data_IF_521207782815
#
_entry.id   IF_521207782815
#
_cell.length_a   1.000
_cell.length_b   1.000
_cell.length_c   1.000
_cell.angle_alpha   90.00
_cell.angle_beta   90.00
_cell.angle_gamma   90.00
#
_symmetry.space_group_name_H-M   'P 1'
#
loop_
_entity.id
_entity.type
_entity.pdbx_description
1 polymer ?
#
# COMPACT_ATOMS: atom_id res chain seq x y z
N UNK A 1 32.99 1.61 7.89
CA UNK A 1 32.36 0.80 8.86
C UNK A 1 31.75 0.20 8.31
N UNK A 2 31.03 -0.66 9.21
CA UNK A 2 30.32 -2.27 8.59
C UNK A 2 29.05 -1.80 8.28
N UNK A 3 28.49 -1.75 7.92
CA UNK A 3 26.38 -1.60 8.43
C UNK A 3 25.89 -2.19 9.38
N UNK A 4 26.17 -3.30 9.66
CA UNK A 4 25.92 -4.40 10.58
C UNK A 4 26.47 -4.36 12.26
N UNK A 5 27.49 -3.62 12.12
CA UNK A 5 28.31 -3.53 13.48
C UNK A 5 27.61 -2.18 13.43
N UNK A 6 27.61 -1.08 12.68
CA UNK A 6 26.99 0.20 12.94
C UNK A 6 25.78 0.22 13.54
N UNK A 7 25.05 -0.76 13.21
CA UNK A 7 23.56 -1.01 14.15
C UNK A 7 23.63 -1.59 14.95
N UNK A 8 24.49 -2.34 15.62
CA UNK A 8 24.47 -3.10 16.67
C UNK A 8 25.41 -2.08 17.88
N UNK A 9 26.05 -0.87 17.34
CA UNK A 9 26.44 0.41 17.99
C UNK A 9 25.02 0.71 18.49
N UNK A 10 24.33 1.23 17.82
CA UNK A 10 23.04 2.14 17.90
C UNK A 10 22.28 1.44 18.58
N UNK A 11 21.93 0.42 18.56
CA UNK A 11 21.05 -0.68 19.74
C UNK A 11 21.88 0.00 21.31
N UNK A 12 22.74 -0.01 21.20
CA UNK A 12 23.29 0.57 22.90
C UNK A 12 22.72 -0.26 24.00
N UNK A 13 22.96 -1.56 23.75
CA UNK A 13 22.26 -2.62 24.41
C UNK A 13 20.74 -2.78 24.65
N UNK A 14 19.96 -2.07 23.58
CA UNK A 14 18.51 -2.25 23.84
C UNK A 14 17.89 -2.96 22.53
N UNK A 15 17.05 -3.35 23.23
CA UNK A 15 16.30 -4.13 21.93
C UNK A 15 16.43 -3.37 20.65
N UNK A 16 16.01 -4.00 19.39
CA UNK A 16 15.57 -3.30 18.18
C UNK A 16 14.19 -2.92 18.10
N UNK A 17 13.47 -3.33 18.72
CA UNK A 17 12.10 -2.98 18.88
C UNK A 17 11.81 -1.86 20.02
N UNK A 18 12.86 -0.99 20.84
CA UNK A 18 12.70 -0.07 21.21
C UNK A 18 13.72 0.92 20.36
N UNK A 19 14.00 0.72 19.30
CA UNK A 19 15.24 1.56 18.44
C UNK A 19 14.64 2.73 17.40
N UNK A 20 14.08 3.57 18.33
CA UNK A 20 13.33 4.67 17.32
C UNK A 20 13.94 6.04 16.17
N UNK A 21 15.77 6.01 16.39
CA UNK A 21 16.07 6.26 15.77
C UNK A 21 17.42 5.29 15.21
N UNK A 22 17.97 5.30 13.93
CA UNK A 22 18.77 4.70 13.35
C UNK A 22 19.73 5.87 12.56
N UNK A 23 21.24 5.85 12.67
CA UNK A 23 21.85 6.41 12.07
C UNK A 23 22.88 5.66 11.53
N UNK A 24 22.73 5.14 9.97
CA UNK A 24 23.58 4.54 9.10
C UNK A 24 25.01 5.18 8.34
N UNK A 25 24.91 6.39 8.65
CA UNK A 25 25.55 7.57 7.36
C UNK A 25 27.33 6.58 7.20
N UNK A 26 27.41 6.47 5.87
CA UNK A 26 28.99 6.13 5.78
C UNK A 26 29.10 4.72 6.00
N UNK A 27 28.73 4.00 5.95
CA UNK A 27 28.55 2.59 6.46
C UNK A 27 29.17 2.28 4.74
N UNK A 28 29.85 1.30 5.01
CA UNK A 28 29.84 -0.38 3.92
C UNK A 28 28.95 -1.17 4.08
N UNK A 29 28.06 -1.24 2.94
CA UNK A 29 27.33 -2.39 2.68
C UNK A 29 27.86 -3.24 1.38
N UNK A 30 27.60 -4.71 2.06
CA UNK A 30 28.05 -6.03 1.04
C UNK A 30 27.47 -5.99 0.04
N UNK A 31 28.13 -6.18 -1.48
CA UNK A 31 27.40 -6.39 -2.46
C UNK A 31 26.42 -5.10 -2.58
N UNK A 32 25.96 -4.02 -1.80
CA UNK A 32 25.75 -3.18 -2.02
C UNK A 32 23.98 -3.28 -1.33
N UNK A 33 23.87 -4.61 -0.76
CA UNK A 33 22.97 -4.59 -0.24
C UNK A 33 22.81 -4.06 1.81
N UNK A 34 21.22 -4.49 2.16
CA UNK A 34 21.39 -4.03 3.42
C UNK A 34 21.30 -5.07 4.67
N UNK A 35 22.50 -5.21 5.66
CA UNK A 35 22.84 -6.30 6.33
C UNK A 35 22.30 -5.48 7.63
N UNK A 36 21.78 -6.49 8.48
CA UNK A 36 21.13 -6.18 10.18
C UNK A 36 20.38 -5.37 10.11
N UNK A 37 19.57 -4.97 9.16
CA UNK A 37 18.12 -3.87 9.08
C UNK A 37 16.89 -5.59 8.62
N UNK A 38 16.17 -5.12 9.61
CA UNK A 38 14.89 -6.24 9.59
C UNK A 38 13.92 -5.40 9.68
N UNK A 39 12.48 -6.30 10.23
CA UNK A 39 11.13 -5.85 10.42
C UNK A 39 11.13 -5.37 11.97
N UNK A 40 12.39 -6.11 12.70
CA UNK A 40 12.19 -6.18 14.02
C UNK A 40 12.50 -4.76 14.66
N UNK A 41 12.75 -3.84 13.88
CA UNK A 41 12.93 -2.09 13.83
C UNK A 41 11.24 -1.73 14.12
N UNK A 42 10.53 -2.31 14.60
CA UNK A 42 8.92 -1.97 14.37
C UNK A 42 8.61 -0.35 14.95
N UNK A 43 9.61 0.07 15.95
CA UNK A 43 9.27 1.95 16.41
C UNK A 43 10.13 2.52 15.93
N UNK A 44 10.79 1.98 14.67
CA UNK A 44 11.63 2.79 13.90
C UNK A 44 11.03 4.22 13.37
N UNK A 45 10.93 5.97 13.59
CA UNK A 45 10.40 6.95 13.18
C UNK A 45 11.63 7.58 12.09
N UNK A 46 13.08 6.93 12.17
CA UNK A 46 14.17 7.82 11.93
C UNK A 46 14.80 6.98 11.26
N UNK A 47 15.63 6.63 10.04
CA UNK A 47 16.37 5.73 9.77
C UNK A 47 17.31 6.83 8.26
N UNK A 48 18.71 7.58 9.05
CA UNK A 48 19.54 8.09 7.91
C UNK A 48 20.31 6.85 7.38
N UNK A 49 20.33 7.08 6.05
CA UNK A 49 21.47 6.30 5.09
C UNK A 49 22.43 6.84 4.24
N UNK A 50 23.18 8.09 4.87
CA UNK A 50 23.82 9.19 3.22
C UNK A 50 25.08 8.39 3.70
N UNK A 51 25.67 8.41 2.24
CA UNK A 51 27.03 8.52 1.24
C UNK A 51 27.11 6.68 1.56
N UNK A 52 26.19 5.64 1.91
CA UNK A 52 25.83 4.64 1.54
C UNK A 52 26.38 3.80 0.66
N UNK A 53 26.90 3.49 -0.02
CA UNK A 53 27.47 2.35 -1.01
C UNK A 53 26.46 1.17 -0.99
N UNK A 54 25.05 1.96 -1.23
CA UNK A 54 23.77 0.70 -1.78
C UNK A 54 23.64 0.55 -3.04
N UNK A 55 23.42 -0.51 -3.67
CA UNK A 55 22.84 -0.73 -5.20
C UNK A 55 21.48 -1.04 -5.52
N UNK A 56 21.10 -1.23 -4.27
CA UNK A 56 19.32 -0.90 -4.24
C UNK A 56 18.66 -1.15 -2.88
N UNK A 57 17.42 -0.63 -3.02
CA UNK A 57 16.53 -0.30 -1.67
C UNK A 57 15.42 -1.47 -1.16
N UNK A 58 15.67 -2.48 -2.38
CA UNK A 58 14.29 -3.82 -2.37
C UNK A 58 14.37 -4.65 -1.31
N UNK A 59 15.92 -4.66 -0.53
CA UNK A 59 15.69 -5.37 0.59
C UNK A 59 15.54 -4.79 1.92
N UNK A 60 15.22 -3.43 1.88
CA UNK A 60 14.52 -2.95 3.16
C UNK A 60 13.29 -3.15 3.81
N UNK A 61 13.22 -3.71 5.21
CA UNK A 61 12.38 -4.45 5.86
C UNK A 61 10.52 -3.46 5.55
N UNK A 62 9.72 -3.92 5.47
CA UNK A 62 8.40 -2.56 5.81
C UNK A 62 8.23 -2.08 7.03
N UNK A 63 8.60 -1.06 7.74
CA UNK A 63 8.91 -0.46 8.68
C UNK A 63 7.58 0.68 8.97
N UNK A 64 6.75 0.04 9.74
CA UNK A 64 5.51 0.68 9.39
C UNK A 64 5.15 2.38 10.38
N UNK A 65 6.11 2.13 11.35
CA UNK A 65 6.24 3.68 12.02
C UNK A 65 7.28 4.60 10.89
N UNK A 66 8.53 3.85 10.44
CA UNK A 66 9.21 4.82 9.73
C UNK A 66 8.96 5.69 8.60
N UNK A 67 8.90 7.52 9.20
CA UNK A 67 8.24 8.36 8.68
C UNK A 67 10.10 8.65 7.26
N UNK A 68 9.74 8.54 6.21
CA UNK A 68 10.63 8.73 5.13
C UNK A 68 9.82 10.10 4.97
N UNK A 69 10.46 10.99 4.76
CA UNK A 69 10.27 12.27 3.97
C UNK A 69 10.47 11.88 2.67
N UNK A 70 9.75 12.76 1.87
CA UNK A 70 9.86 12.50 0.18
C UNK A 70 9.25 11.36 -0.53
N UNK A 71 7.58 11.06 -0.71
CA UNK A 71 6.89 11.06 -1.65
C UNK A 71 6.73 9.55 -2.17
N UNK A 72 6.39 8.82 -1.08
CA UNK A 72 5.81 7.31 -1.34
C UNK A 72 4.65 6.61 -0.26
N UNK A 73 3.56 7.56 -0.92
CA UNK A 73 2.00 6.62 -1.12
C UNK A 73 1.94 5.71 -1.97
N UNK A 74 1.75 4.96 -0.48
CA UNK A 74 1.30 3.49 -0.92
C UNK A 74 0.44 2.90 -0.04
N UNK A 75 -0.21 3.36 0.48
CA UNK A 75 -1.48 2.58 1.09
C UNK A 75 -3.35 2.93 -0.12
N UNK A 76 -2.93 2.26 -0.44
CA UNK A 76 -4.19 2.34 -1.54
C UNK A 76 -5.40 1.72 -0.88
N UNK A 77 -6.15 2.23 -0.23
CA UNK A 77 -7.57 1.94 0.11
C UNK A 77 -8.33 2.30 -0.60
N UNK A 78 -8.63 1.30 -1.36
CA UNK A 78 -10.24 0.89 -1.86
C UNK A 78 -10.86 0.61 -1.02
N UNK A 79 -12.05 1.64 -0.39
CA UNK A 79 -12.72 2.01 0.74
C UNK A 79 -13.78 1.14 -0.24
N UNK A 80 -14.28 0.17 0.74
CA UNK A 80 -15.71 -0.90 1.27
C UNK A 80 -16.94 0.11 0.28
N UNK A 81 -17.28 -0.04 -0.63
CA UNK A 81 -18.40 0.68 -0.63
C UNK A 81 -19.73 -0.62 -0.55
N UNK A 82 -20.46 -0.70 0.78
CA UNK A 82 -21.54 -1.18 0.95
C UNK A 82 -22.74 -0.61 0.34
N UNK A 83 -23.41 -0.91 -0.60
CA UNK A 83 -24.95 -0.36 -0.69
C UNK A 83 -25.35 -1.23 -0.97
N UNK A 84 -26.83 -1.70 0.22
CA UNK A 84 -28.15 -2.76 0.58
C UNK A 84 -28.51 -2.36 -0.83
N UNK A 85 -29.39 -3.99 -0.57
CA UNK A 85 -30.71 -4.13 -1.52
C UNK A 85 -31.64 -2.85 -1.99
N UNK A 86 -32.27 -3.54 -3.15
CA UNK A 86 -33.91 -3.70 -2.69
C UNK A 86 -34.00 -4.50 -4.18
N UNK A 87 -34.80 -5.07 -3.46
CA UNK A 87 -35.67 -6.50 -3.85
C UNK A 87 -36.73 -5.88 -4.74
N UNK A 88 -37.44 -5.84 -6.17
CA UNK A 88 -39.22 -6.03 -6.34
C UNK A 88 -39.33 -6.92 -7.42
N UNK A 89 -40.44 -7.82 -6.97
CA UNK A 89 -42.05 -8.07 -7.88
C UNK A 89 -41.90 -8.07 -8.92
N UNK A 90 -42.43 -9.86 -8.95
CA UNK A 90 -43.03 -10.47 -10.10
C UNK A 90 -44.34 -9.75 -10.18
N UNK A 91 -44.64 -9.82 -11.96
CA UNK A 91 -46.12 -9.15 -11.93
C UNK A 91 -45.96 -9.45 -14.16
N UNK A 92 -46.56 -10.65 -14.42
CA UNK A 92 -47.89 -10.73 -14.14
C UNK A 92 -48.44 -10.87 -15.64
N UNK A 93 -49.58 -11.85 -16.27
CA UNK A 93 -49.85 -12.78 -16.98
C UNK A 93 -50.49 -12.10 -18.13
N UNK A 94 -50.16 -12.44 -19.62
CA UNK A 94 -50.51 -12.48 -20.71
C UNK A 94 -52.36 -11.49 -20.80
N UNK A 95 -52.50 -10.65 -21.71
CA UNK A 95 -53.37 -10.67 -22.41
C UNK A 95 -53.84 -10.14 -23.93
N UNK A 96 -53.98 -10.74 -24.77
CA UNK A 96 -54.16 -11.62 -26.26
C UNK A 96 -55.55 -9.69 -26.34
N UNK A 97 -55.10 -9.24 -27.17
CA UNK A 97 -56.50 -8.44 -28.01
C UNK A 97 -56.39 -8.19 -29.49
N UNK A 98 -56.88 -9.06 -30.27
CA UNK A 98 -57.14 -8.43 -31.71
C UNK A 98 -58.14 -7.91 -31.61
N UNK A 99 -58.30 -6.76 -32.69
CA UNK A 99 -58.97 -6.15 -33.19
C UNK A 99 -58.64 -4.88 -34.38
N UNK A 100 -59.29 -5.22 -35.71
CA UNK A 100 -59.09 -4.06 -36.35
C UNK A 100 -59.81 -2.76 -36.10
N UNK A 101 -58.73 -1.27 -36.55
CA UNK A 101 -60.00 -0.69 -36.76
C UNK A 101 -58.89 0.02 -37.82
N UNK A 102 -59.93 0.38 -39.09
CA UNK A 102 -59.62 1.21 -40.61
C UNK A 102 -58.85 2.58 -39.85
N UNK A 103 -58.25 3.17 -40.99
CA UNK A 103 -58.35 4.48 -41.54
C UNK A 103 -57.32 4.95 -42.36
N UNK A 104 -57.71 4.83 -43.44
CA UNK A 104 -57.20 5.83 -44.77
C UNK A 104 -56.73 7.02 -44.53
N UNK A 105 -55.86 7.40 -45.13
CA UNK A 105 -55.49 8.74 -46.17
C UNK A 105 -54.45 8.58 -46.99
N UNK A 106 -54.39 8.76 -48.19
CA UNK A 106 -53.95 9.14 -49.18
C UNK A 106 -53.53 10.72 -49.41
N UNK A 107 -51.86 11.03 -49.61
CA UNK A 107 -51.89 11.90 -50.64
C UNK A 107 -49.83 12.03 -51.10
N UNK A 108 -49.95 12.62 -52.19
CA UNK A 108 -48.76 12.57 -53.26
C UNK A 108 -47.68 11.30 -53.29
#
# INVERSE_FOLDING_TARGET
MDMKKKINLELRNRAPEEVTELVLDNCLCVNGEIEGLNDTFKELEFLSMANVALRSLAQLPSLSKLRKDEEDDDDYVEEGEEEEEEEEGVRGEKRKRDADDDGEEEDD
#
